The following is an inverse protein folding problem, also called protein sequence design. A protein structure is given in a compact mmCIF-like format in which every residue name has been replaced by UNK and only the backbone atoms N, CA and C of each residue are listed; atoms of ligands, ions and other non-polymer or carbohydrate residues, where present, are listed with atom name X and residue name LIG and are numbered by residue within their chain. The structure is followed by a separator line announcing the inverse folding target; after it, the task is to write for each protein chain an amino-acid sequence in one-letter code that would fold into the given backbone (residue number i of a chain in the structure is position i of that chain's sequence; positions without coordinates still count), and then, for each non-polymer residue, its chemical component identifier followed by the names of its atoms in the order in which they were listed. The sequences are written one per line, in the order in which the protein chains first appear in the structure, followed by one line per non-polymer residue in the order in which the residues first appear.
data_IF_850681205211
#
_entry.id   IF_850681205211
#
_cell.length_a   1.000
_cell.length_b   1.000
_cell.length_c   1.000
_cell.angle_alpha   90.00
_cell.angle_beta   90.00
_cell.angle_gamma   90.00
#
_symmetry.space_group_name_H-M   'P 1'
#
loop_
_entity.id
_entity.type
_entity.pdbx_description
1 polymer ?
#
# COMPACT_ATOMS: atom_id res chain seq x y z
N UNK A 1 -69.98 -21.29 6.09
CA UNK A 1 -70.02 -20.62 4.73
C UNK A 1 -69.30 -19.42 4.66
N UNK A 2 -68.03 -18.97 4.16
CA UNK A 2 -67.53 -17.94 3.48
C UNK A 2 -67.05 -16.89 4.22
N UNK A 3 -65.14 -17.24 4.08
CA UNK A 3 -64.27 -16.71 3.58
C UNK A 3 -64.48 -15.28 4.20
N UNK A 4 -63.47 -14.98 5.48
CA UNK A 4 -63.54 -13.44 5.21
C UNK A 4 -61.56 -13.68 5.63
N UNK A 5 -60.48 -13.27 4.52
CA UNK A 5 -59.28 -12.72 3.97
C UNK A 5 -58.32 -12.01 5.20
N UNK A 6 -57.45 -12.92 5.90
CA UNK A 6 -56.28 -13.08 4.99
C UNK A 6 -55.90 -11.23 5.07
N UNK A 7 -54.99 -11.01 5.81
CA UNK A 7 -54.22 -9.78 5.59
C UNK A 7 -52.98 -9.15 7.10
N UNK A 8 -52.74 -10.55 7.79
CA UNK A 8 -51.98 -9.28 8.90
C UNK A 8 -50.63 -10.84 8.67
N UNK A 9 -49.57 -9.62 8.32
CA UNK A 9 -47.89 -9.83 8.95
C UNK A 9 -47.71 -9.63 7.24
N UNK A 10 -47.74 -8.53 6.81
CA UNK A 10 -46.38 -7.58 6.21
C UNK A 10 -45.53 -6.76 7.06
N UNK A 11 -44.91 -7.21 7.99
CA UNK A 11 -43.83 -6.92 8.71
C UNK A 11 -42.67 -6.18 8.04
N UNK A 12 -42.71 -5.03 7.78
CA UNK A 12 -42.05 -4.40 6.82
C UNK A 12 -40.03 -4.11 7.16
N UNK A 13 -39.39 -5.79 6.31
CA UNK A 13 -38.45 -6.06 6.80
C UNK A 13 -37.25 -4.65 6.37
N UNK A 14 -37.38 -3.19 6.47
CA UNK A 14 -36.48 -2.21 6.49
C UNK A 14 -35.43 -2.47 7.11
N UNK A 15 -34.38 -3.33 5.96
CA UNK A 15 -33.44 -3.56 6.22
C UNK A 15 -32.25 -2.22 6.24
N UNK A 16 -32.35 -1.51 7.33
CA UNK A 16 -31.45 -0.31 7.42
C UNK A 16 -30.18 -0.95 7.39
N UNK A 17 -29.56 -0.29 5.76
CA UNK A 17 -28.32 -0.98 4.93
C UNK A 17 -27.33 0.50 5.85
N UNK A 18 -27.13 0.56 6.72
CA UNK A 18 -26.15 1.52 7.59
C UNK A 18 -24.78 0.97 6.89
N UNK A 19 -24.11 2.09 6.23
CA UNK A 19 -22.57 2.01 5.70
C UNK A 19 -21.78 2.04 6.86
N UNK A 20 -21.53 0.27 6.53
CA UNK A 20 -19.86 0.25 7.44
C UNK A 20 -19.12 1.44 7.27
N UNK A 21 -18.93 2.85 7.78
CA UNK A 21 -17.35 3.73 8.50
C UNK A 21 -16.31 2.77 8.15
N UNK A 22 -15.69 2.32 6.85
CA UNK A 22 -14.69 1.80 7.81
C UNK A 22 -13.50 2.91 7.85
N UNK A 23 -12.94 3.08 8.68
CA UNK A 23 -11.66 3.98 9.45
C UNK A 23 -11.01 3.01 8.35
N UNK A 24 -10.68 4.32 7.53
CA UNK A 24 -9.11 3.73 7.18
C UNK A 24 -8.00 3.06 7.62
N UNK A 25 -7.27 2.72 7.30
CA UNK A 25 -6.26 1.11 7.86
C UNK A 25 -4.84 2.57 7.82
N UNK A 26 -4.69 2.33 9.20
CA UNK A 26 -3.24 3.14 9.21
C UNK A 26 -2.10 3.49 8.93
N UNK A 27 -1.83 2.24 8.12
CA UNK A 27 -1.20 1.99 7.23
C UNK A 27 -1.29 2.88 5.55
N UNK A 28 -2.25 3.47 5.62
CA UNK A 28 -2.70 3.98 4.50
C UNK A 28 -2.37 5.37 4.43
N UNK A 29 -2.46 6.52 3.21
CA UNK A 29 -1.72 7.66 3.62
C UNK A 29 -0.09 7.78 2.73
N UNK A 30 0.22 9.08 2.90
CA UNK A 30 1.40 9.28 2.33
C UNK A 30 2.71 8.86 2.95
N UNK A 31 4.03 8.09 2.40
CA UNK A 31 4.91 8.02 2.92
C UNK A 31 6.34 8.55 2.46
N UNK A 32 7.31 8.92 2.87
CA UNK A 32 9.15 8.89 2.13
C UNK A 32 9.79 8.01 2.84
N UNK A 33 10.38 6.81 1.94
CA UNK A 33 11.42 6.13 2.45
C UNK A 33 12.97 7.19 2.19
N UNK A 34 13.20 6.42 3.60
CA UNK A 34 14.45 7.44 3.79
C UNK A 34 16.05 6.05 3.89
N UNK A 35 16.76 6.44 2.97
CA UNK A 35 17.91 5.57 3.02
C UNK A 35 18.95 5.63 4.61
N UNK A 36 20.33 4.65 4.82
CA UNK A 36 20.87 4.23 5.20
C UNK A 36 21.33 5.74 5.94
N UNK A 37 21.81 6.37 5.16
CA UNK A 37 22.25 7.78 5.19
C UNK A 37 21.29 8.52 5.75
N UNK A 38 20.50 8.43 5.51
CA UNK A 38 18.75 9.81 6.19
C UNK A 38 18.36 10.21 4.93
N UNK A 39 18.75 9.85 3.54
CA UNK A 39 18.60 10.68 2.49
C UNK A 39 16.98 9.95 2.21
N UNK A 40 16.09 11.07 1.21
CA UNK A 40 14.86 11.03 1.16
C UNK A 40 15.30 9.90 -0.33
N UNK A 41 14.64 8.76 -0.34
CA UNK A 41 14.72 8.02 -1.58
C UNK A 41 13.23 8.05 -2.55
N UNK A 42 12.35 8.15 -2.26
CA UNK A 42 11.07 8.56 -2.56
C UNK A 42 9.83 8.54 -1.74
N UNK A 43 8.90 9.13 -2.34
CA UNK A 43 7.58 9.31 -1.56
C UNK A 43 6.15 8.75 -1.98
N UNK A 44 5.73 7.87 -1.31
CA UNK A 44 4.60 6.58 -1.47
C UNK A 44 3.58 7.09 -1.10
N UNK A 45 2.69 6.38 -2.01
CA UNK A 45 0.89 6.52 -1.27
C UNK A 45 0.73 5.30 -0.94
N UNK A 46 0.02 4.44 -0.35
CA UNK A 46 0.06 3.27 0.56
C UNK A 46 -1.68 3.62 1.04
N UNK A 47 -2.07 2.47 0.32
CA UNK A 47 -4.14 2.42 -0.02
C UNK A 47 -4.70 0.89 -0.10
N UNK A 48 -5.55 0.53 0.73
CA UNK A 48 -6.04 -0.62 0.31
C UNK A 48 -7.17 -0.69 -0.07
N UNK A 49 -7.07 -1.69 -1.07
CA UNK A 49 -8.37 -2.28 -1.91
C UNK A 49 -8.57 -3.80 -1.98
N UNK A 50 -9.73 -4.30 -1.84
CA UNK A 50 -10.38 -5.38 -1.99
C UNK A 50 -9.98 -6.07 -0.84
N UNK A 51 -9.21 -5.21 0.58
CA UNK A 51 -8.91 -5.87 1.71
C UNK A 51 -7.46 -6.39 1.33
N UNK A 52 -6.44 -5.57 0.31
CA UNK A 52 -5.15 -5.61 0.10
C UNK A 52 -4.60 -4.49 0.21
N UNK A 53 -3.14 -4.21 1.06
CA UNK A 53 -2.51 -3.17 0.97
C UNK A 53 -1.47 -2.89 -0.02
N UNK A 54 -1.68 -1.83 -0.75
CA UNK A 54 -0.97 -1.62 -2.29
C UNK A 54 -0.24 -0.14 -1.83
N UNK A 55 0.43 0.04 -2.71
CA UNK A 55 1.26 1.40 -3.01
C UNK A 55 1.90 1.80 -3.82
N UNK A 56 2.16 3.07 -4.37
CA UNK A 56 2.96 3.45 -5.51
C UNK A 56 3.73 4.59 -5.18
N UNK A 57 4.85 4.76 -5.96
CA UNK A 57 5.74 5.67 -5.71
C UNK A 57 4.94 7.20 -6.73
N UNK A 58 5.07 8.08 -6.04
CA UNK A 58 4.43 9.37 -6.14
C UNK A 58 5.72 10.74 -7.02
N UNK A 59 6.73 10.45 -5.93
CA UNK A 59 7.38 11.17 -6.75
C UNK A 59 8.86 10.79 -6.05
N UNK A 60 9.70 10.82 -6.76
CA UNK A 60 11.05 10.64 -6.34
C UNK A 60 11.92 12.19 -6.55
N UNK A 61 12.76 12.14 -5.55
CA UNK A 61 13.55 13.44 -5.56
C UNK A 61 14.74 13.38 -6.44
N UNK A 62 14.96 14.78 -7.19
CA UNK A 62 15.48 14.89 -8.26
C UNK A 62 15.82 13.98 -9.63
N UNK A 63 14.37 13.10 -9.64
CA UNK A 63 14.27 11.97 -10.87
C UNK A 63 13.19 13.17 -11.94
N UNK A 64 13.23 12.43 -13.17
CA UNK A 64 12.36 13.15 -14.04
C UNK A 64 11.40 12.16 -14.07
N UNK A 65 9.57 12.72 -13.90
CA UNK A 65 8.25 11.67 -14.08
C UNK A 65 7.80 11.07 -14.76
N UNK A 66 9.02 11.26 -15.95
CA UNK A 66 8.66 10.01 -17.34
C UNK A 66 9.62 9.28 -17.54
N UNK A 67 10.61 8.88 -16.30
CA UNK A 67 11.48 8.24 -15.84
C UNK A 67 10.93 6.10 -15.51
N UNK A 68 11.48 5.43 -16.11
CA UNK A 68 10.51 4.02 -16.82
C UNK A 68 11.56 3.49 -15.97
N UNK A 69 10.89 2.39 -15.44
CA UNK A 69 12.12 1.43 -15.14
C UNK A 69 12.71 0.48 -15.71
N UNK A 70 13.98 0.61 -16.35
CA UNK A 70 14.75 -0.03 -17.46
C UNK A 70 15.55 -1.42 -16.91
N UNK A 71 15.69 -1.66 -15.34
CA UNK A 71 16.71 -2.37 -14.66
C UNK A 71 15.30 -3.60 -14.58
N UNK A 72 13.90 -2.98 -14.27
CA UNK A 72 12.96 -4.14 -14.46
C UNK A 72 12.87 -5.20 -15.73
N UNK A 73 14.23 -5.87 -16.66
CA UNK A 73 14.40 -6.47 -17.35
C UNK A 73 13.51 -7.60 -17.47
N UNK A 74 14.72 -8.45 -16.79
CA UNK A 74 14.44 -9.43 -16.16
C UNK A 74 13.47 -9.87 -15.15
N UNK A 75 12.52 -9.58 -14.90
CA UNK A 75 11.33 -9.52 -13.90
C UNK A 75 10.11 -9.88 -14.65
N UNK A 76 9.89 -11.05 -14.62
CA UNK A 76 8.25 -11.90 -14.53
C UNK A 76 7.23 -11.30 -14.01
N UNK A 77 7.40 -10.15 -13.21
CA UNK A 77 5.66 -9.54 -13.20
C UNK A 77 5.31 -8.68 -13.73
N UNK A 78 6.33 -8.36 -15.07
CA UNK A 78 5.97 -7.40 -15.86
C UNK A 78 6.15 -5.48 -15.98
N UNK A 79 7.17 -5.66 -15.07
CA UNK A 79 7.41 -4.28 -14.32
C UNK A 79 8.56 -3.40 -15.32
N UNK A 80 9.25 -4.08 -16.41
CA UNK A 80 10.01 -3.53 -17.75
C UNK A 80 9.43 -2.40 -18.36
N UNK A 81 10.10 -1.14 -18.81
CA UNK A 81 9.50 -0.14 -18.96
C UNK A 81 8.14 0.36 -19.10
N UNK A 82 7.71 0.24 -17.29
CA UNK A 82 6.27 0.93 -16.66
C UNK A 82 7.05 2.51 -15.86
N UNK A 83 6.48 3.19 -16.08
CA UNK A 83 6.84 4.68 -15.30
C UNK A 83 6.95 4.17 -13.48
N UNK A 84 7.87 4.92 -13.48
CA UNK A 84 8.72 4.75 -11.81
C UNK A 84 7.30 5.27 -11.35
N UNK A 85 6.84 6.43 -11.56
CA UNK A 85 5.79 6.92 -10.73
C UNK A 85 4.88 6.49 -11.13
N UNK A 86 3.59 6.27 -10.37
CA UNK A 86 2.26 6.28 -10.83
C UNK A 86 1.75 4.68 -10.70
N UNK A 87 2.78 3.92 -10.92
CA UNK A 87 2.89 2.22 -10.84
C UNK A 87 2.77 1.94 -9.64
N UNK A 88 1.82 0.60 -9.84
CA UNK A 88 1.84 0.21 -8.08
C UNK A 88 2.73 -0.98 -8.06
N UNK A 89 4.12 -0.42 -6.96
CA UNK A 89 5.01 -1.42 -7.12
C UNK A 89 4.99 -1.78 -5.72
N UNK A 90 4.15 -2.18 -4.79
CA UNK A 90 4.02 -2.75 -3.39
C UNK A 90 2.38 -3.38 -3.83
N UNK A 91 2.46 -4.76 -3.77
CA UNK A 91 0.99 -5.17 -3.77
C UNK A 91 0.75 -6.78 -2.72
N UNK A 92 -0.49 -7.64 -2.89
CA UNK A 92 -0.78 -8.16 -2.47
C UNK A 92 -0.25 -8.80 -0.82
N UNK A 93 -0.14 -7.97 -0.38
CA UNK A 93 -0.08 -7.69 1.06
C UNK A 93 -1.64 -7.82 2.03
N UNK A 94 -1.56 -8.91 2.88
CA UNK A 94 -2.87 -9.05 3.86
C UNK A 94 -3.06 -8.38 5.15
N UNK A 95 -3.56 -8.11 5.98
CA UNK A 95 -3.83 -7.98 7.41
C UNK A 95 -3.49 -9.06 8.25
N UNK A 96 -2.34 -9.43 9.38
CA UNK A 96 -2.52 -9.84 10.09
C UNK A 96 -1.61 -9.35 11.69
N UNK A 97 -2.85 -9.23 12.41
CA UNK A 97 -3.00 -8.11 13.41
C UNK A 97 -2.45 -6.80 13.27
N UNK A 98 -1.43 -6.64 13.89
CA UNK A 98 -1.04 -4.96 13.42
C UNK A 98 -0.30 -4.33 11.95
N UNK A 99 0.38 -5.80 11.69
CA UNK A 99 1.09 -6.15 10.10
C UNK A 99 0.29 -6.32 9.25
N UNK A 100 0.97 -6.20 7.76
CA UNK A 100 0.48 -6.39 6.50
C UNK A 100 1.80 -7.25 6.26
N UNK A 101 0.89 -8.91 5.58
CA UNK A 101 2.52 -9.79 5.36
C UNK A 101 1.96 -10.10 4.21
N UNK A 102 3.01 -10.69 3.61
CA UNK A 102 2.59 -11.89 2.43
C UNK A 102 2.90 -10.61 1.15
N UNK A 103 3.26 -9.72 1.33
CA UNK A 103 3.20 -8.86 0.07
C UNK A 103 3.98 -8.52 -0.94
N UNK A 104 4.15 -8.34 -1.94
CA UNK A 104 5.76 -7.97 -2.74
C UNK A 104 5.89 -6.54 -2.74
N UNK A 105 6.96 -6.42 -3.45
CA UNK A 105 7.62 -5.15 -3.58
C UNK A 105 8.78 -4.88 -4.51
N UNK A 106 8.84 -4.26 -5.37
CA UNK A 106 10.26 -4.17 -6.84
C UNK A 106 11.10 -3.20 -6.30
N UNK A 107 12.56 -3.25 -6.31
CA UNK A 107 13.26 -2.59 -6.57
C UNK A 107 13.54 -2.08 -7.73
N UNK A 108 12.63 -0.31 -7.90
CA UNK A 108 12.81 -0.38 -9.69
C UNK A 108 14.19 0.09 -10.03
N UNK A 109 15.22 0.38 -9.02
CA UNK A 109 17.20 0.59 -9.27
C UNK A 109 17.47 -0.56 -9.43
N UNK A 110 16.95 -1.85 -9.47
CA UNK A 110 17.93 -3.12 -9.38
C UNK A 110 16.53 -4.05 -10.33
N UNK A 111 15.02 -3.53 -10.41
CA UNK A 111 14.25 -4.88 -11.00
C UNK A 111 14.01 -6.01 -10.30
N UNK A 112 14.33 -6.35 -8.75
CA UNK A 112 14.57 -7.43 -7.72
C UNK A 112 13.06 -7.15 -7.39
N UNK A 113 12.34 -8.22 -6.96
CA UNK A 113 11.07 -8.30 -6.46
C UNK A 113 11.17 -9.09 -5.02
N UNK A 114 10.62 -8.34 -4.21
CA UNK A 114 11.05 -9.08 -3.10
C UNK A 114 9.83 -9.23 -2.23
N UNK A 115 9.92 -10.00 -1.17
CA UNK A 115 8.81 -10.56 -0.48
C UNK A 115 8.79 -9.18 0.87
N UNK A 116 7.47 -8.55 1.17
CA UNK A 116 7.75 -7.99 2.01
C UNK A 116 6.29 -7.97 2.98
N UNK A 117 6.95 -7.14 4.42
CA UNK A 117 5.77 -6.84 5.05
C UNK A 117 6.19 -5.28 5.51
N UNK A 118 4.84 -4.84 5.69
CA UNK A 118 4.81 -3.36 6.65
C UNK A 118 3.96 -3.04 8.08
N UNK A 119 4.87 -2.75 8.98
CA UNK A 119 4.30 -2.40 10.17
C UNK A 119 3.78 -1.07 10.62
N UNK A 120 2.78 -0.53 10.80
CA UNK A 120 2.73 0.82 11.54
C UNK A 120 3.61 1.14 13.05
N UNK A 121 4.47 1.88 13.34
CA UNK A 121 4.89 1.81 14.57
C UNK A 121 4.96 3.69 14.83
N UNK A 122 5.37 3.88 16.01
CA UNK A 122 5.78 5.59 16.29
C UNK A 122 4.10 5.42 16.74
N UNK A 123 3.11 5.23 17.11
CA UNK A 123 1.75 6.19 17.05
C UNK A 123 1.38 6.54 15.63
N UNK A 124 1.72 5.52 14.42
CA UNK A 124 1.28 6.09 13.41
C UNK A 124 2.32 7.01 12.27
N UNK A 125 3.81 7.65 13.22
CA UNK A 125 4.35 8.69 12.68
C UNK A 125 5.45 7.46 11.73
N UNK A 126 5.39 6.34 11.60
CA UNK A 126 6.67 5.83 11.26
C UNK A 126 5.84 4.56 10.38
N UNK A 127 6.43 3.85 9.42
CA UNK A 127 6.43 2.73 8.99
C UNK A 127 7.80 1.63 8.96
N UNK A 128 7.69 0.39 9.55
CA UNK A 128 8.75 -0.55 9.39
C UNK A 128 8.41 -1.00 8.02
N UNK A 129 9.33 -0.83 6.92
CA UNK A 129 8.88 -1.56 5.32
C UNK A 129 10.23 -2.31 5.43
N UNK A 130 10.09 -3.83 5.65
CA UNK A 130 10.42 -5.36 5.70
C UNK A 130 10.40 -5.60 4.08
N UNK A 131 11.86 -5.91 3.38
CA UNK A 131 11.86 -6.56 2.03
C UNK A 131 12.77 -7.59 2.26
N UNK A 132 12.32 -8.70 2.07
CA UNK A 132 13.15 -9.77 2.26
C UNK A 132 13.55 -11.17 0.73
N UNK A 133 14.15 -11.97 0.47
CA UNK A 133 14.29 -12.60 -0.65
C UNK A 133 13.23 -14.21 -0.38
N UNK A 134 13.16 -14.36 0.90
CA UNK A 134 12.13 -15.69 1.15
C UNK A 134 11.00 -15.19 2.13
N UNK A 135 9.93 -15.88 1.84
CA UNK A 135 8.58 -15.48 2.25
C UNK A 135 8.17 -15.02 3.49
N UNK A 136 9.29 -15.72 4.48
CA UNK A 136 9.23 -15.64 5.90
C UNK A 136 9.68 -14.20 6.57
N UNK A 137 10.22 -13.75 5.55
CA UNK A 137 11.08 -12.29 5.88
C UNK A 137 12.45 -12.68 6.86
N UNK A 138 13.29 -13.66 6.64
CA UNK A 138 14.38 -14.19 7.21
C UNK A 138 15.75 -13.09 7.03
N UNK A 139 15.59 -13.50 5.87
CA UNK A 139 16.85 -12.76 4.97
C UNK A 139 16.61 -11.62 4.37
N UNK A 140 16.49 -10.38 4.82
CA UNK A 140 16.26 -9.11 4.28
C UNK A 140 16.16 -8.47 4.88
N UNK A 141 16.55 -6.60 4.76
CA UNK A 141 16.35 -5.74 5.22
C UNK A 141 14.88 -4.67 5.82
N UNK A 142 15.05 -4.14 6.64
CA UNK A 142 14.16 -3.45 7.40
C UNK A 142 14.52 -2.25 6.87
N UNK A 143 14.30 -0.96 6.39
CA UNK A 143 13.80 0.17 6.08
C UNK A 143 12.58 1.03 7.20
N UNK A 144 12.97 2.31 7.35
CA UNK A 144 11.81 2.97 8.34
C UNK A 144 11.22 3.80 7.36
N UNK A 145 10.20 3.85 6.90
CA UNK A 145 9.68 5.34 6.77
C UNK A 145 8.45 5.90 7.42
N UNK A 146 8.92 7.70 6.79
CA UNK A 146 8.64 8.81 7.63
C UNK A 146 7.20 8.78 7.45
N UNK A 147 5.99 9.27 7.88
CA UNK A 147 4.83 9.56 7.42
C UNK A 147 5.03 11.00 6.85
N UNK A 148 4.57 10.86 5.81
CA UNK A 148 4.35 12.47 4.79
C UNK A 148 2.85 13.04 4.61
N UNK A 149 2.71 14.24 4.17
CA UNK A 149 1.12 14.29 3.64
C UNK A 149 1.04 14.59 1.90
N UNK A 150 0.28 14.71 1.44
CA UNK A 150 -0.02 14.72 -0.07
C UNK A 150 0.41 15.94 -0.78
N UNK A 151 0.75 17.10 -0.26
CA UNK A 151 1.56 18.02 -0.69
C UNK A 151 2.82 18.43 -0.91
N UNK A 152 3.50 17.42 0.49
CA UNK A 152 5.15 17.36 0.48
C UNK A 152 5.00 16.18 -0.32
N UNK A 153 4.56 15.38 -0.47
CA UNK A 153 4.67 13.62 -1.22
C UNK A 153 4.80 14.06 -2.87
N UNK A 154 3.91 15.21 -3.13
CA UNK A 154 3.76 15.49 -4.53
C UNK A 154 4.74 16.81 -5.00
N UNK A 155 5.43 17.29 -3.76
CA UNK A 155 5.72 18.50 -3.76
C UNK A 155 7.60 17.57 -3.90
N UNK A 156 7.72 16.65 -3.85
CA UNK A 156 8.58 15.70 -3.61
C UNK A 156 10.12 16.03 -3.16
N UNK A 157 10.00 17.54 -2.78
CA UNK A 157 11.72 17.78 -2.15
C UNK A 157 12.68 16.95 -1.70
N UNK A 158 13.80 16.77 -2.01
CA UNK A 158 15.07 16.10 -1.17
C UNK A 158 15.06 17.14 0.30
N UNK A 159 16.14 15.87 1.10
CA UNK A 159 16.37 16.82 2.06
C UNK A 159 17.68 17.10 2.03
#
# INVERSE_FOLDING_TARGET
MKKIIMSLFIAAFAVLCVPSLHAADSAEGYWKSIDEKGKITAYWKMWVQGGELRGTIVKVPNQVDSTLCTECKNDSAGFYNQPIIGTTWMWGFKKDGDKWTKGKIVDSGKGDVYWASVRVIDGGNSVEMRGSIDRWGMAGKTQIWKRSNEAEAKAGKAN
#
